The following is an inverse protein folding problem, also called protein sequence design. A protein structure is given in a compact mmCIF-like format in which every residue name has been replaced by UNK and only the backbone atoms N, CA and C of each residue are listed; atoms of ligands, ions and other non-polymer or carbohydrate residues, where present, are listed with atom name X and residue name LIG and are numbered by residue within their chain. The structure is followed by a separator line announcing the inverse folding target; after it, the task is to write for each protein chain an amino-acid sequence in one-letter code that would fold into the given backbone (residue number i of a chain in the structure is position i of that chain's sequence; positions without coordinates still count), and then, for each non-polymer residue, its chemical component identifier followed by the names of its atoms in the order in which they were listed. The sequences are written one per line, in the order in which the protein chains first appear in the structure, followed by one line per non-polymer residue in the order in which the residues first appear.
data_IF_260025666739
#
_entry.id   IF_260025666739
#
_cell.length_a   1.000
_cell.length_b   1.000
_cell.length_c   1.000
_cell.angle_alpha   90.00
_cell.angle_beta   90.00
_cell.angle_gamma   90.00
#
_symmetry.space_group_name_H-M   'P 1'
#
loop_
_entity.id
_entity.type
_entity.pdbx_description
1 polymer ?
#
# COMPACT_ATOMS: atom_id res chain seq x y z
N UNK A 1 -5.77 3.69 26.69
CA UNK A 1 -5.90 3.59 24.80
C UNK A 1 -7.05 2.49 24.90
N UNK A 2 -7.84 3.04 23.04
CA UNK A 2 -8.84 2.06 23.39
C UNK A 2 -7.87 0.84 22.71
N UNK A 3 -6.70 1.15 22.35
CA UNK A 3 -6.11 0.15 21.83
C UNK A 3 -5.49 -0.91 22.84
N UNK A 4 -4.88 -0.17 23.86
CA UNK A 4 -4.48 -1.24 24.87
C UNK A 4 -6.12 -1.78 25.55
N UNK A 5 -6.88 -2.08 24.81
CA UNK A 5 -8.31 -2.65 25.72
C UNK A 5 -8.32 -3.89 24.69
N UNK A 6 -8.25 -3.59 23.47
CA UNK A 6 -8.44 -4.44 22.60
C UNK A 6 -7.47 -5.49 22.25
N UNK A 7 -5.62 -4.79 22.69
CA UNK A 7 -4.84 -5.47 22.34
C UNK A 7 -4.52 -6.79 23.76
N UNK A 8 -5.28 -6.31 24.77
CA UNK A 8 -5.80 -7.20 25.97
C UNK A 8 -6.87 -8.00 25.64
N UNK A 9 -7.89 -8.23 25.18
CA UNK A 9 -8.89 -8.74 25.30
C UNK A 9 -8.26 -10.12 23.98
N UNK A 10 -7.15 -8.97 22.79
CA UNK A 10 -7.07 -10.54 21.62
C UNK A 10 -8.50 -11.01 21.37
N UNK A 11 -9.16 -10.48 20.38
CA UNK A 11 -10.88 -11.04 19.75
C UNK A 11 -9.65 -11.69 18.36
N UNK A 12 -10.81 -13.01 18.08
CA UNK A 12 -10.61 -13.82 17.50
C UNK A 12 -11.00 -13.53 15.82
N UNK A 13 -10.64 -12.83 15.18
CA UNK A 13 -11.08 -12.57 13.65
C UNK A 13 -10.90 -13.31 12.74
N UNK A 14 -9.25 -13.92 12.73
CA UNK A 14 -9.16 -14.64 11.22
C UNK A 14 -9.01 -16.10 11.75
N UNK A 15 -9.61 -17.02 10.85
CA UNK A 15 -9.78 -18.40 10.94
C UNK A 15 -8.88 -18.53 9.86
N UNK A 16 -8.39 -20.22 9.83
CA UNK A 16 -7.61 -20.81 8.91
C UNK A 16 -8.82 -21.27 8.18
N UNK A 17 -8.24 -22.21 6.79
CA UNK A 17 -8.78 -23.09 6.23
C UNK A 17 -9.66 -23.97 6.79
N UNK A 18 -9.28 -24.65 8.24
CA UNK A 18 -9.78 -25.71 8.91
C UNK A 18 -10.90 -25.02 9.43
N UNK A 19 -10.65 -23.64 10.02
CA UNK A 19 -11.85 -22.84 10.89
C UNK A 19 -10.96 -22.82 12.28
N UNK A 20 -9.78 -23.21 12.47
CA UNK A 20 -9.17 -22.94 13.09
C UNK A 20 -8.67 -21.71 14.14
N UNK A 21 -9.44 -20.40 15.26
CA UNK A 21 -8.73 -19.31 15.22
C UNK A 21 -7.12 -19.27 14.74
N UNK A 22 -6.38 -18.33 14.27
CA UNK A 22 -5.42 -17.80 13.45
C UNK A 22 -4.98 -16.35 14.25
N UNK A 23 -3.70 -15.61 14.31
CA UNK A 23 -3.65 -14.39 14.80
C UNK A 23 -2.73 -13.78 13.54
N UNK A 24 -3.51 -12.86 12.58
CA UNK A 24 -2.55 -11.84 11.70
C UNK A 24 -2.59 -10.53 11.95
N UNK A 25 -1.66 -10.38 13.23
CA UNK A 25 -1.51 -9.12 13.30
C UNK A 25 -0.42 -8.19 12.85
N UNK A 26 0.07 -7.28 13.27
CA UNK A 26 1.08 -6.42 12.62
C UNK A 26 2.22 -6.91 13.78
N UNK A 27 3.35 -7.33 12.62
CA UNK A 27 4.50 -7.45 13.72
C UNK A 27 4.31 -6.52 14.69
N UNK A 28 4.48 -5.24 15.06
CA UNK A 28 5.15 -4.50 16.01
C UNK A 28 3.71 -3.93 16.69
N UNK A 29 3.27 -4.36 17.53
CA UNK A 29 1.52 -3.32 17.78
C UNK A 29 1.73 -1.62 18.64
N UNK A 30 3.16 -0.86 17.92
CA UNK A 30 3.19 0.47 17.87
C UNK A 30 2.66 0.48 17.07
N UNK A 31 2.58 -0.08 15.20
CA UNK A 31 1.43 0.25 14.67
C UNK A 31 -0.10 0.81 14.50
N UNK A 32 -0.71 -0.07 15.72
CA UNK A 32 -2.11 0.17 16.22
C UNK A 32 -1.87 1.86 16.93
N UNK A 33 -0.93 2.07 17.61
CA UNK A 33 -1.09 3.42 18.93
C UNK A 33 -0.73 4.36 17.45
N UNK A 34 0.17 4.46 16.72
CA UNK A 34 0.14 5.33 15.39
C UNK A 34 -0.87 5.67 14.82
N UNK A 35 -1.58 4.35 14.14
CA UNK A 35 -2.65 4.20 13.93
C UNK A 35 -4.30 5.25 14.84
N UNK A 36 -4.33 4.69 15.81
CA UNK A 36 -4.76 5.78 16.91
C UNK A 36 -5.01 7.24 17.13
N UNK A 37 -3.18 7.21 17.55
CA UNK A 37 -3.11 8.46 17.27
C UNK A 37 -3.21 9.61 16.38
N UNK A 38 -3.68 9.30 15.13
CA UNK A 38 -3.63 9.63 14.09
C UNK A 38 -5.01 9.60 13.71
N UNK A 39 -6.16 8.80 14.75
CA UNK A 39 -7.69 8.94 14.46
C UNK A 39 -8.60 10.56 14.87
N UNK A 40 -9.60 10.80 14.36
CA UNK A 40 -10.67 11.76 15.40
C UNK A 40 -12.01 10.83 14.84
N UNK A 41 -12.74 11.53 15.74
CA UNK A 41 -14.28 10.71 15.55
C UNK A 41 -14.95 11.76 14.33
N UNK A 42 -14.18 12.01 13.84
CA UNK A 42 -14.58 13.12 12.12
C UNK A 42 -13.71 12.23 10.97
N UNK A 43 -12.55 11.58 11.21
CA UNK A 43 -11.97 10.78 10.23
C UNK A 43 -12.50 9.84 9.44
N UNK A 44 -12.08 10.04 7.97
CA UNK A 44 -12.80 8.66 7.50
C UNK A 44 -11.84 8.42 6.39
N UNK A 45 -11.44 6.72 6.68
CA UNK A 45 -10.94 5.73 6.69
C UNK A 45 -10.92 4.84 5.64
N UNK A 46 -10.00 3.96 5.29
CA UNK A 46 -10.34 2.58 4.41
C UNK A 46 -8.89 1.84 4.77
N UNK A 47 -9.00 0.49 4.41
CA UNK A 47 -8.46 -0.09 4.63
C UNK A 47 -8.62 -1.75 3.43
N UNK A 48 -7.70 -2.14 3.04
CA UNK A 48 -7.60 -3.17 2.28
C UNK A 48 -7.07 -3.93 3.27
N UNK A 49 -7.68 -5.19 3.47
CA UNK A 49 -7.85 -6.42 4.93
C UNK A 49 -8.84 -6.17 5.40
N UNK A 50 -9.13 -7.25 6.11
CA UNK A 50 -10.23 -6.95 7.58
C UNK A 50 -9.33 -7.79 8.57
N UNK A 51 -9.27 -7.59 9.96
CA UNK A 51 -8.35 -7.91 10.83
C UNK A 51 -8.51 -6.50 12.52
N UNK A 52 -7.55 -6.97 13.08
CA UNK A 52 -7.44 -6.50 13.84
C UNK A 52 -7.55 -4.85 14.02
N UNK A 53 -6.92 -4.44 12.69
CA UNK A 53 -6.75 -2.94 12.66
C UNK A 53 -8.23 -2.14 12.10
N UNK A 54 -8.89 -2.91 11.89
CA UNK A 54 -10.52 -2.56 11.08
C UNK A 54 -10.98 -2.49 12.71
N UNK A 55 -10.83 -2.94 13.78
CA UNK A 55 -11.33 -2.97 15.27
C UNK A 55 -10.62 -1.14 16.21
N UNK A 56 -9.93 -0.57 15.28
CA UNK A 56 -9.07 0.48 15.91
C UNK A 56 -9.74 1.39 15.46
N UNK A 57 -9.83 1.36 14.09
CA UNK A 57 -10.46 2.04 13.22
C UNK A 57 -11.88 2.29 13.17
N UNK A 58 -12.78 1.39 13.60
CA UNK A 58 -14.13 1.91 13.91
C UNK A 58 -14.38 2.23 15.25
N UNK A 59 -13.76 1.71 16.35
CA UNK A 59 -14.23 2.12 17.49
C UNK A 59 -13.05 4.23 17.74
N UNK A 60 -12.10 3.93 17.36
CA UNK A 60 -11.12 5.65 17.20
C UNK A 60 -11.38 6.03 16.52
N UNK A 61 -12.09 5.82 15.13
CA UNK A 61 -12.42 6.72 13.92
C UNK A 61 -14.01 7.21 13.17
N UNK A 62 -13.98 8.19 12.62
CA UNK A 62 -15.48 8.51 12.01
C UNK A 62 -15.86 7.78 11.52
N UNK A 63 -15.86 7.81 9.92
CA UNK A 63 -16.31 7.00 8.85
C UNK A 63 -15.19 5.61 8.62
N UNK A 64 -15.45 4.76 8.83
CA UNK A 64 -14.70 3.34 8.51
C UNK A 64 -14.82 2.54 6.99
N UNK A 65 -13.76 2.39 5.74
CA UNK A 65 -14.46 1.32 5.12
C UNK A 65 -13.31 0.33 5.21
N UNK A 66 -13.48 -1.31 5.01
CA UNK A 66 -12.61 -2.14 5.42
C UNK A 66 -13.25 -3.27 4.33
N UNK A 67 -12.13 -3.27 3.38
CA UNK A 67 -12.23 -4.25 2.23
C UNK A 67 -12.04 -5.42 2.22
N UNK A 68 -12.15 -6.84 2.21
CA UNK A 68 -12.01 -8.14 2.10
C UNK A 68 -12.98 -9.29 1.47
N UNK A 69 -12.44 -10.40 0.97
CA UNK A 69 -12.93 -12.10 -0.07
C UNK A 69 -13.78 -11.99 1.63
N UNK A 70 -13.60 -11.75 2.97
CA UNK A 70 -13.85 -12.93 3.82
C UNK A 70 -15.12 -11.81 4.79
N UNK A 71 -16.49 -12.92 4.49
CA UNK A 71 -17.67 -13.27 5.02
C UNK A 71 -17.15 -13.51 6.68
N UNK A 72 -16.74 -14.04 6.88
CA UNK A 72 -16.40 -14.63 8.20
C UNK A 72 -16.12 -13.80 9.16
N UNK A 73 -14.72 -12.99 8.54
CA UNK A 73 -14.51 -12.33 9.02
C UNK A 73 -14.83 -10.97 9.34
N UNK A 74 -15.58 -10.34 8.54
CA UNK A 74 -16.55 -9.56 8.82
C UNK A 74 -17.32 -9.40 9.76
N UNK A 75 -18.06 -10.95 9.87
CA UNK A 75 -19.27 -11.64 10.90
C UNK A 75 -18.50 -11.43 12.06
N UNK A 76 -17.18 -11.60 12.06
CA UNK A 76 -16.45 -12.11 13.96
C UNK A 76 -16.36 -10.16 14.18
N UNK A 77 -15.84 -9.35 12.79
CA UNK A 77 -15.96 -7.95 13.84
C UNK A 77 -16.91 -7.47 14.07
N UNK A 78 -17.96 -7.67 13.14
CA UNK A 78 -19.42 -6.89 13.71
C UNK A 78 -19.41 -7.64 15.08
N UNK A 79 -19.90 -9.05 15.01
CA UNK A 79 -19.95 -9.62 16.93
C UNK A 79 -19.39 -8.94 17.80
N UNK A 80 -17.74 -9.06 17.76
CA UNK A 80 -17.06 -8.26 18.41
C UNK A 80 -17.31 -6.80 19.32
N UNK A 81 -17.80 -6.40 18.02
CA UNK A 81 -17.98 -4.35 18.17
C UNK A 81 -19.51 -4.48 19.06
N UNK A 82 -20.45 -5.05 18.50
CA UNK A 82 -21.83 -5.45 19.11
C UNK A 82 -21.66 -6.15 20.38
N UNK A 83 -20.95 -6.56 21.04
CA UNK A 83 -20.59 -7.38 22.38
C UNK A 83 -19.99 -6.13 23.46
N UNK A 84 -19.34 -5.43 22.57
CA UNK A 84 -18.67 -3.87 23.35
C UNK A 84 -19.99 -3.02 23.44
N UNK A 85 -20.79 -3.22 22.84
CA UNK A 85 -21.74 -1.71 22.25
C UNK A 85 -20.82 -0.48 21.46
N UNK A 86 -20.00 -1.19 20.78
CA UNK A 86 -18.90 -0.19 19.75
C UNK A 86 -19.15 -0.39 18.68
N UNK A 87 -20.24 -1.11 18.16
CA UNK A 87 -21.01 -1.23 16.67
C UNK A 87 -21.58 -0.36 16.28
N UNK A 88 -20.86 0.54 15.52
CA UNK A 88 -21.46 1.84 14.63
C UNK A 88 -21.80 1.64 13.40
N UNK A 89 -23.01 2.70 12.91
CA UNK A 89 -23.77 2.81 11.47
C UNK A 89 -22.48 3.51 10.73
N UNK A 90 -21.68 3.75 11.21
CA UNK A 90 -20.44 4.31 10.09
C UNK A 90 -19.24 3.41 9.55
N UNK A 91 -19.69 2.08 10.26
CA UNK A 91 -18.47 0.60 9.76
C UNK A 91 -19.18 0.05 8.42
N UNK A 92 -18.65 0.40 7.12
CA UNK A 92 -18.96 -0.66 6.11
C UNK A 92 -17.64 -1.80 5.99
N UNK A 93 -18.19 -2.77 5.85
CA UNK A 93 -17.56 -3.95 5.67
C UNK A 93 -17.68 -4.40 4.43
N UNK A 94 -17.00 -4.27 2.56
CA UNK A 94 -17.26 -4.76 1.80
C UNK A 94 -16.54 -6.39 1.54
N UNK A 95 -17.15 -7.52 1.73
CA UNK A 95 -17.13 -9.18 1.45
C UNK A 95 -16.59 -9.32 0.33
N UNK A 96 -15.56 -8.37 -0.88
CA UNK A 96 -15.22 -8.75 -1.94
C UNK A 96 -13.73 -8.33 -2.01
N UNK A 97 -13.15 -8.43 -3.19
CA UNK A 97 -11.61 -8.37 -3.21
C UNK A 97 -11.24 -6.69 -3.83
N UNK A 98 -10.26 -6.40 -3.37
CA UNK A 98 -10.13 -5.28 -3.21
C UNK A 98 -10.32 -4.26 -4.88
N UNK A 99 -9.83 -5.28 -5.48
CA UNK A 99 -9.61 -5.18 -7.01
C UNK A 99 -10.87 -4.91 -7.90
N UNK A 100 -11.70 -5.23 -6.95
CA UNK A 100 -13.33 -5.31 -7.70
C UNK A 100 -13.85 -3.91 -6.57
N UNK A 101 -14.13 -3.70 -5.55
CA UNK A 101 -14.51 -2.92 -4.71
C UNK A 101 -13.86 -1.53 -4.87
N UNK A 102 -12.67 -0.91 -4.85
CA UNK A 102 -12.14 0.15 -5.01
C UNK A 102 -12.44 0.78 -6.26
N UNK A 103 -12.44 0.52 -7.77
CA UNK A 103 -13.38 1.23 -8.67
C UNK A 103 -14.46 1.65 -8.84
N UNK A 104 -15.27 1.05 -7.39
CA UNK A 104 -16.88 1.67 -6.93
C UNK A 104 -16.70 2.66 -6.09
N UNK A 105 -15.55 2.86 -5.44
CA UNK A 105 -15.69 3.66 -4.26
C UNK A 105 -15.26 5.51 -4.80
N UNK A 106 -16.33 6.16 -4.77
CA UNK A 106 -16.19 7.56 -4.97
C UNK A 106 -16.48 8.39 -4.25
N UNK A 107 -15.79 9.62 -4.32
CA UNK A 107 -16.33 10.93 -3.37
C UNK A 107 -16.27 10.76 -2.43
N UNK A 108 -15.15 10.00 -1.81
CA UNK A 108 -14.59 9.96 -0.65
C UNK A 108 -13.40 10.69 -0.29
N UNK A 109 -12.72 11.40 0.29
CA UNK A 109 -11.67 12.08 0.70
C UNK A 109 -11.35 11.45 2.26
N UNK A 110 -10.01 10.65 2.28
CA UNK A 110 -9.84 9.85 3.34
C UNK A 110 -8.54 10.58 3.77
N UNK A 111 -8.54 10.65 5.53
CA UNK A 111 -7.57 10.77 6.03
C UNK A 111 -6.63 10.17 6.49
N UNK A 112 -6.45 8.96 6.38
CA UNK A 112 -5.89 7.56 6.31
C UNK A 112 -6.58 6.14 6.05
N UNK A 113 -5.24 5.65 5.13
CA UNK A 113 -5.94 4.53 4.40
C UNK A 113 -4.65 3.67 4.83
N UNK A 114 -5.00 2.13 5.18
CA UNK A 114 -4.37 1.14 5.12
C UNK A 114 -4.24 0.11 3.98
N UNK A 115 -3.01 0.01 3.71
CA UNK A 115 -2.91 -1.06 2.54
C UNK A 115 -2.37 -2.69 3.28
N UNK A 116 -3.11 -3.13 3.31
CA UNK A 116 -2.67 -4.48 4.05
C UNK A 116 -3.74 -5.51 3.64
N UNK A 117 -3.84 -5.59 2.45
CA UNK A 117 -4.98 -7.01 1.74
C UNK A 117 -3.73 -8.18 1.35
N UNK A 118 -4.48 -8.48 -0.02
CA UNK A 118 -3.52 -9.39 -0.76
C UNK A 118 -2.15 -8.87 -1.48
N UNK A 119 -1.38 -9.80 -0.76
CA UNK A 119 0.33 -9.29 -1.18
C UNK A 119 0.79 -10.12 -2.91
N UNK A 120 0.05 -10.57 -3.14
CA UNK A 120 0.45 -10.76 -4.66
C UNK A 120 0.31 -9.74 -5.40
N UNK A 121 1.31 -9.58 -6.79
CA UNK A 121 1.15 -9.25 -7.55
C UNK A 121 -0.20 -9.25 -8.93
N UNK A 122 -0.84 -7.96 -9.15
CA UNK A 122 -0.62 -6.57 -8.77
C UNK A 122 -1.45 -5.91 -7.69
N UNK A 123 -1.76 -6.55 -6.93
CA UNK A 123 -3.29 -5.99 -5.49
C UNK A 123 -2.20 -4.68 -5.09
N UNK A 124 -1.10 -5.31 -4.31
CA UNK A 124 -0.60 -3.76 -3.61
C UNK A 124 -0.55 -2.48 -4.54
N UNK A 125 -0.26 -2.40 -6.03
CA UNK A 125 -0.02 -1.77 -6.40
C UNK A 125 -1.41 -0.98 -7.07
N UNK A 126 -2.73 -2.13 -7.43
CA UNK A 126 -3.71 -1.74 -7.30
C UNK A 126 -4.49 -0.64 -6.11
N UNK A 127 -4.52 -1.30 -5.01
CA UNK A 127 -4.93 -0.80 -3.62
C UNK A 127 -3.90 0.43 -3.39
N UNK A 128 -3.14 0.51 -3.98
CA UNK A 128 -2.23 1.86 -3.91
C UNK A 128 -2.62 2.93 -4.59
N UNK A 129 -2.95 2.88 -5.97
CA UNK A 129 -3.40 3.20 -7.11
C UNK A 129 -4.62 4.26 -6.58
N UNK A 130 -5.74 2.98 -5.96
CA UNK A 130 -7.24 4.00 -6.19
C UNK A 130 -7.12 4.59 -4.89
N UNK A 131 -6.02 4.08 -3.79
CA UNK A 131 -6.07 4.42 -2.61
C UNK A 131 -5.09 5.91 -2.36
N UNK A 132 -4.59 6.15 -3.03
CA UNK A 132 -3.90 7.57 -3.65
C UNK A 132 -4.77 8.52 -3.93
N UNK A 133 -5.70 7.73 -5.06
CA UNK A 133 -6.14 9.33 -5.35
C UNK A 133 -7.52 9.18 -4.60
N UNK A 134 -7.96 8.72 -3.65
CA UNK A 134 -9.04 9.27 -2.63
C UNK A 134 -8.55 9.64 -1.19
N UNK A 135 -6.80 9.28 -0.97
CA UNK A 135 -6.17 10.59 0.10
C UNK A 135 -6.21 11.58 -0.01
N UNK A 136 -6.64 12.33 0.83
CA UNK A 136 -6.52 13.74 0.90
C UNK A 136 -4.60 14.35 1.20
N UNK A 137 -4.29 15.64 0.68
CA UNK A 137 -2.96 15.86 0.52
C UNK A 137 -3.13 16.25 1.97
N UNK A 138 -1.80 15.39 2.51
CA UNK A 138 -1.55 15.85 4.25
C UNK A 138 -2.24 14.13 5.20
N UNK A 139 -3.19 13.45 4.16
CA UNK A 139 -3.32 12.08 4.90
C UNK A 139 -2.44 11.07 4.95
N UNK A 140 -2.64 9.86 5.24
CA UNK A 140 -1.23 9.49 5.85
C UNK A 140 -1.90 7.92 5.34
N UNK A 141 -0.89 6.98 4.01
CA UNK A 141 -1.15 6.10 3.85
C UNK A 141 0.00 5.13 4.86
N UNK A 142 -0.55 3.80 5.20
CA UNK A 142 0.19 3.22 5.76
C UNK A 142 0.28 1.61 4.83
N UNK A 143 1.26 0.80 4.74
CA UNK A 143 1.52 -0.12 4.14
C UNK A 143 2.17 -1.15 5.48
N UNK A 144 1.72 -2.33 5.33
CA UNK A 144 1.99 -3.57 5.53
C UNK A 144 2.71 -4.73 4.53
N UNK A 145 3.33 -6.05 5.25
CA UNK A 145 4.32 -6.64 5.01
C UNK A 145 5.52 -5.75 3.88
N UNK A 146 6.19 -5.09 3.97
CA UNK A 146 6.58 -3.85 3.41
C UNK A 146 8.24 -5.40 3.03
N UNK A 147 8.40 -6.51 3.78
CA UNK A 147 9.21 -7.17 3.50
C UNK A 147 8.96 -8.21 2.11
N UNK A 148 7.57 -8.20 2.15
CA UNK A 148 6.96 -9.03 0.55
C UNK A 148 7.90 -8.24 -0.38
N UNK A 149 8.42 -8.86 -2.32
CA UNK A 149 8.87 -8.09 -3.18
C UNK A 149 8.16 -6.94 -3.62
N UNK A 150 7.09 -7.59 -3.96
CA UNK A 150 5.99 -6.52 -4.68
C UNK A 150 5.40 -4.85 -3.68
N UNK A 151 5.35 -5.78 -2.43
CA UNK A 151 5.42 -4.56 -1.13
C UNK A 151 6.44 -3.22 -1.42
N UNK A 152 7.25 -4.05 -1.23
CA UNK A 152 8.99 -3.74 -1.13
C UNK A 152 8.96 -2.39 -2.45
N UNK A 153 8.74 -2.83 -3.51
CA UNK A 153 9.11 -2.04 -4.85
C UNK A 153 8.11 -0.65 -4.79
N UNK A 154 6.74 -0.77 -4.31
CA UNK A 154 5.65 0.17 -4.02
C UNK A 154 6.69 1.03 -2.92
N UNK A 155 6.96 0.81 -1.84
CA UNK A 155 7.45 1.54 -0.64
C UNK A 155 8.70 2.08 -1.65
N UNK A 156 9.63 1.69 -2.26
CA UNK A 156 10.62 2.12 -2.91
C UNK A 156 10.28 3.52 -3.67
N UNK A 157 9.12 2.77 -4.53
CA UNK A 157 8.58 3.86 -5.66
C UNK A 157 7.99 5.52 -4.49
N UNK A 158 7.70 5.06 -3.65
CA UNK A 158 7.10 6.12 -2.93
C UNK A 158 8.18 6.95 -2.03
N UNK A 159 9.17 6.18 -1.96
CA UNK A 159 10.47 6.67 -1.08
C UNK A 159 11.15 7.71 -2.08
N UNK A 160 11.25 7.41 -3.26
CA UNK A 160 11.79 7.90 -4.20
C UNK A 160 10.44 9.88 -4.71
N UNK A 161 9.19 9.56 -4.56
CA UNK A 161 8.60 10.36 -5.46
C UNK A 161 8.90 11.17 -4.25
N UNK A 162 8.31 12.37 -4.79
CA UNK A 162 8.13 13.97 -3.91
C UNK A 162 6.68 14.22 -3.82
N UNK A 163 6.30 13.45 -3.80
CA UNK A 163 4.82 13.57 -3.36
C UNK A 163 4.33 12.69 -1.82
N UNK A 164 5.31 11.76 -1.70
CA UNK A 164 5.48 11.15 -0.83
C UNK A 164 6.39 11.38 0.79
N UNK A 165 5.63 11.75 1.89
CA UNK A 165 6.84 11.94 3.08
C UNK A 165 6.57 10.80 3.92
N UNK A 166 7.82 9.54 4.12
CA UNK A 166 8.26 9.03 5.27
C UNK A 166 7.98 9.80 6.40
N UNK A 167 6.53 9.15 7.14
CA UNK A 167 6.60 9.49 8.53
C UNK A 167 7.09 8.68 10.06
N UNK A 168 6.79 7.42 9.77
CA UNK A 168 7.68 6.28 10.70
C UNK A 168 7.36 5.02 9.86
N UNK A 169 8.44 4.55 10.41
CA UNK A 169 8.59 2.85 10.10
C UNK A 169 8.53 1.73 11.35
N UNK A 170 8.37 0.96 10.90
CA UNK A 170 7.84 0.20 11.97
C UNK A 170 8.71 -1.34 11.22
N UNK A 171 8.70 -2.15 12.40
CA UNK A 171 9.23 -3.43 11.28
C UNK A 171 9.03 -4.45 10.44
N UNK A 172 8.02 -4.23 9.95
CA UNK A 172 7.60 -4.78 8.29
C UNK A 172 6.07 -3.91 8.23
N UNK A 173 6.15 -2.72 8.80
CA UNK A 173 5.04 -1.69 8.04
C UNK A 173 5.43 -0.10 7.89
N UNK A 174 5.26 0.63 7.21
CA UNK A 174 5.84 1.78 6.88
C UNK A 174 4.34 2.46 6.74
N UNK A 175 4.55 3.76 7.35
CA UNK A 175 3.53 5.27 7.22
C UNK A 175 4.26 6.52 5.83
N UNK A 176 3.09 7.00 5.70
CA UNK A 176 3.98 7.96 4.11
C UNK A 176 2.61 9.02 4.64
N UNK A 177 2.73 10.79 4.42
CA UNK A 177 2.15 11.34 4.79
C UNK A 177 2.09 11.77 2.92
N UNK A 178 0.54 11.82 2.16
CA UNK A 178 0.64 12.77 1.14
C UNK A 178 1.05 14.41 0.70
N UNK A 179 2.05 14.75 -0.07
CA UNK A 179 2.60 15.73 0.34
C UNK A 179 2.28 16.52 -0.90
N UNK A 180 1.90 15.79 -2.05
CA UNK A 180 0.97 16.29 -3.32
C UNK A 180 0.64 15.77 -4.42
N UNK A 181 0.09 16.01 -5.25
CA UNK A 181 -0.66 14.75 -6.68
C UNK A 181 0.26 14.48 -7.59
N UNK A 182 1.48 15.66 -7.73
CA UNK A 182 2.36 15.81 -9.06
C UNK A 182 3.00 14.57 -10.03
N UNK A 183 3.30 14.25 -9.50
CA UNK A 183 4.09 12.56 -9.83
C UNK A 183 2.66 11.25 -9.91
N UNK A 184 1.59 11.28 -8.81
CA UNK A 184 1.29 10.26 -8.95
C UNK A 184 0.29 9.54 -10.45
N UNK A 185 0.11 10.64 -11.32
CA UNK A 185 -0.85 10.52 -12.95
C UNK A 185 0.03 10.75 -13.59
N UNK A 186 1.59 11.26 -13.53
CA UNK A 186 2.39 11.59 -14.80
C UNK A 186 3.08 9.96 -15.08
N UNK A 187 3.67 10.44 -16.68
CA UNK A 187 4.19 9.22 -17.27
C UNK A 187 5.46 8.90 -16.46
N UNK A 188 5.83 7.73 -16.69
CA UNK A 188 7.32 7.19 -16.35
C UNK A 188 8.38 8.50 -16.62
N UNK A 189 8.39 9.10 -17.39
CA UNK A 189 9.28 10.21 -17.44
C UNK A 189 9.40 11.35 -16.21
N UNK A 190 8.25 11.66 -15.91
CA UNK A 190 7.71 12.29 -14.58
C UNK A 190 8.00 11.40 -13.17
N UNK A 191 8.19 10.38 -13.31
CA UNK A 191 8.48 9.65 -12.30
C UNK A 191 9.97 9.23 -11.80
N UNK A 192 10.57 10.10 -10.88
CA UNK A 192 11.91 9.80 -10.20
C UNK A 192 12.60 8.40 -10.43
N UNK A 193 11.70 7.62 -9.77
CA UNK A 193 12.14 6.17 -9.39
C UNK A 193 12.15 5.39 -11.11
N UNK A 194 10.36 5.48 -11.26
CA UNK A 194 10.59 4.85 -12.44
C UNK A 194 12.02 5.53 -14.03
N UNK A 195 12.48 6.59 -13.87
CA UNK A 195 12.76 6.95 -15.11
C UNK A 195 14.11 6.53 -14.82
N UNK A 196 15.16 6.74 -13.02
CA UNK A 196 16.29 5.59 -12.76
C UNK A 196 15.99 4.22 -13.20
N UNK A 197 15.36 3.38 -13.01
CA UNK A 197 15.35 2.17 -13.39
C UNK A 197 15.01 2.44 -14.91
N UNK A 198 14.72 3.26 -15.64
CA UNK A 198 14.49 2.20 -16.72
C UNK A 198 15.83 3.08 -17.75
N UNK A 199 16.67 3.91 -17.05
CA UNK A 199 18.21 4.37 -17.83
C UNK A 199 19.34 2.78 -17.46
N UNK A 200 18.96 2.47 -16.51
CA UNK A 200 19.59 1.33 -15.45
C UNK A 200 19.23 0.15 -16.73
N UNK A 201 18.17 -0.34 -17.13
CA UNK A 201 17.61 -1.01 -17.75
C UNK A 201 18.09 -0.79 -19.11
N UNK A 202 17.78 0.26 -20.17
CA UNK A 202 18.67 0.78 -21.16
C UNK A 202 20.25 0.57 -21.45
N UNK A 203 20.91 1.05 -20.41
CA UNK A 203 21.79 0.73 -20.44
C UNK A 203 22.28 -1.07 -20.67
N UNK A 204 21.72 -1.92 -19.94
CA UNK A 204 21.77 -3.16 -19.90
C UNK A 204 21.27 -3.58 -20.74
N UNK A 205 20.34 -3.21 -21.74
CA UNK A 205 20.19 -3.19 -23.14
C UNK A 205 21.06 -3.10 -23.96
N UNK A 206 21.24 -1.67 -24.09
CA UNK A 206 22.57 -1.67 -25.19
C UNK A 206 23.88 -2.52 -24.90
N UNK A 207 24.51 -2.35 -23.81
CA UNK A 207 25.80 -3.54 -23.51
C UNK A 207 25.33 -4.85 -24.06
N UNK A 208 24.49 -5.67 -23.79
CA UNK A 208 23.63 -6.75 -24.48
C UNK A 208 24.12 -6.31 -25.97
N UNK A 209 23.37 -6.00 -26.10
CA UNK A 209 22.93 -5.79 -27.74
C UNK A 209 24.38 -5.40 -28.63
N UNK A 210 25.13 -4.78 -27.72
CA UNK A 210 26.99 -4.39 -28.31
C UNK A 210 27.21 -5.65 -28.09
N UNK A 211 27.22 -6.56 -27.32
CA UNK A 211 27.93 -7.59 -27.15
C UNK A 211 27.69 -8.66 -28.27
N UNK A 212 26.26 -8.74 -28.65
CA UNK A 212 26.20 -9.67 -29.28
C UNK A 212 26.18 -9.05 -30.68
N UNK A 213 26.55 -8.07 -30.93
CA UNK A 213 27.23 -7.49 -32.43
C UNK A 213 28.46 -7.81 -32.97
N UNK A 214 29.32 -7.62 -31.44
CA UNK A 214 30.69 -7.98 -31.24
C UNK A 214 30.83 -9.44 -31.87
N UNK A 215 30.19 -10.29 -31.09
CA UNK A 215 30.46 -11.60 -30.85
C UNK A 215 29.60 -12.21 -32.52
N UNK A 216 28.76 -11.62 -33.49
CA UNK A 216 28.81 -12.04 -34.58
C UNK A 216 29.91 -10.97 -35.45
N UNK A 217 31.03 -10.55 -35.30
CA UNK A 217 31.74 -9.81 -36.20
C UNK A 217 31.65 -8.81 -36.58
N UNK A 218 30.32 -7.99 -36.04
CA UNK A 218 29.42 -6.78 -36.78
C UNK A 218 30.40 -5.40 -35.48
N UNK A 219 31.89 -6.02 -35.30
CA UNK A 219 32.41 -4.38 -34.86
C UNK A 219 32.15 -3.48 -34.67
N UNK A 220 32.72 -2.88 -36.14
CA UNK A 220 32.08 -1.80 -36.82
C UNK A 220 30.73 -0.72 -36.32
N UNK A 221 29.65 -1.48 -36.21
CA UNK A 221 28.41 -1.66 -35.84
C UNK A 221 28.28 -1.38 -34.18
N UNK A 222 28.18 -2.06 -33.40
CA UNK A 222 29.04 -2.27 -32.12
C UNK A 222 29.34 -0.85 -31.40
N UNK A 223 30.14 -0.78 -31.96
CA UNK A 223 31.36 0.65 -31.59
C UNK A 223 30.33 2.00 -32.45
N UNK A 224 29.88 1.79 -33.27
CA UNK A 224 28.54 3.11 -33.72
C UNK A 224 27.60 3.46 -32.74
N UNK A 225 27.01 2.30 -32.42
CA UNK A 225 26.09 2.37 -31.49
C UNK A 225 26.26 2.73 -30.35
N UNK A 226 27.61 2.51 -29.51
CA UNK A 226 28.14 2.84 -28.31
C UNK A 226 28.19 4.20 -28.36
N UNK A 227 28.59 5.13 -29.26
CA UNK A 227 28.74 6.56 -29.64
C UNK A 227 27.66 6.90 -29.36
N UNK A 228 26.72 6.75 -30.35
CA UNK A 228 25.27 7.33 -30.91
C UNK A 228 24.68 7.16 -29.55
N UNK A 229 24.69 6.30 -27.88
CA UNK A 229 23.94 6.46 -27.26
C UNK A 229 24.55 7.00 -26.22
N UNK A 230 25.85 7.33 -26.16
CA UNK A 230 26.60 8.27 -24.60
C UNK A 230 26.17 9.26 -25.64
N UNK A 231 26.19 9.94 -27.16
CA UNK A 231 25.77 11.55 -27.44
C UNK A 231 23.93 11.50 -27.25
N UNK A 232 23.50 10.46 -26.72
CA UNK A 232 21.85 10.92 -26.45
C UNK A 232 21.59 10.73 -25.13
N UNK A 233 22.50 10.17 -24.35
CA UNK A 233 22.76 10.40 -22.65
C UNK A 233 23.40 11.22 -22.41
N UNK A 234 24.04 12.30 -22.82
CA UNK A 234 24.53 13.58 -22.54
C UNK A 234 24.04 14.89 -22.51
N UNK A 235 22.90 14.81 -23.33
CA UNK A 235 21.77 15.23 -23.74
C UNK A 235 20.93 15.65 -22.54
#
# INVERSE_FOLDING_TARGET
MKTDEILKENPLIHLNKEGKPVTWNFHDNAVYYFIEANLSPQSVTLETGMGFSTLIFAICGGYHTAIAPSQQEAKNIRDYLQSRGELKNNLSLICERSERALPRIAGMELDVMLVDGRHGFPAPAIDFFYGASLLKIGGIMIIDDTHLSQVYELVQYMRASTDWQCVKEFNKTIAFRKISDAEYNAEWGGQPFFLALNKDLYFIEIARSVLEMWRSGKKIKAIRRVICELRYLTK
#
